data_IF_658943090320
#
_entry.id   IF_658943090320
#
_cell.length_a   1.000
_cell.length_b   1.000
_cell.length_c   1.000
_cell.angle_alpha   90.00
_cell.angle_beta   90.00
_cell.angle_gamma   90.00
#
_symmetry.space_group_name_H-M   'P 1'
#
loop_
_entity.id
_entity.type
_entity.pdbx_description
1 polymer ?
#
# COMPACT_ATOMS: atom_id res chain seq x y z
N UNK A 1 6.49 11.71 13.10
CA UNK A 1 7.06 12.08 12.12
C UNK A 1 8.06 10.48 11.44
N UNK A 2 8.15 10.61 10.38
CA UNK A 2 8.42 9.02 10.10
C UNK A 2 10.02 9.04 10.21
N UNK A 3 10.22 8.25 11.09
CA UNK A 3 11.94 7.91 11.68
C UNK A 3 12.55 6.41 10.52
N UNK A 4 13.84 6.67 10.58
CA UNK A 4 14.18 4.90 10.37
C UNK A 4 13.75 4.19 10.86
N UNK A 5 13.52 3.86 12.34
CA UNK A 5 13.15 2.29 12.60
C UNK A 5 11.60 2.22 11.88
N UNK A 6 10.88 3.35 11.50
CA UNK A 6 9.76 3.07 11.28
C UNK A 6 9.77 2.98 9.22
N UNK A 7 10.86 3.13 8.83
CA UNK A 7 11.30 3.07 7.31
C UNK A 7 12.01 1.54 7.18
N UNK A 8 12.56 1.09 8.34
CA UNK A 8 12.95 -0.42 8.26
C UNK A 8 12.43 -1.07 8.57
N UNK A 9 10.97 -1.21 9.34
CA UNK A 9 10.42 -2.07 9.68
C UNK A 9 9.27 -2.23 8.25
N UNK A 10 8.92 -0.55 7.32
CA UNK A 10 8.54 -0.81 6.65
C UNK A 10 9.00 -1.80 5.49
N UNK A 11 9.90 -1.50 5.03
CA UNK A 11 10.75 -1.90 4.10
C UNK A 11 11.34 -3.64 4.15
N UNK A 12 11.22 -4.05 5.25
CA UNK A 12 11.70 -5.45 5.48
C UNK A 12 10.22 -6.06 6.14
N UNK A 13 8.99 -5.35 5.76
CA UNK A 13 7.50 -6.05 5.89
C UNK A 13 7.13 -6.32 7.27
N UNK A 14 7.77 -5.62 7.99
CA UNK A 14 7.39 -6.10 9.70
C UNK A 14 6.81 -5.00 9.95
N UNK A 15 6.28 -3.89 9.66
CA UNK A 15 5.52 -2.69 9.81
C UNK A 15 4.24 -3.31 10.10
N UNK A 16 3.42 -2.82 11.17
CA UNK A 16 2.12 -3.08 11.37
C UNK A 16 1.09 -2.87 10.39
N UNK A 17 0.44 -3.66 9.56
CA UNK A 17 -0.85 -3.28 8.86
C UNK A 17 -1.05 -2.31 8.43
N UNK A 18 -2.09 -1.78 9.66
CA UNK A 18 -2.34 -0.53 9.92
C UNK A 18 -2.10 0.88 9.49
N UNK A 19 -0.23 1.04 9.78
CA UNK A 19 0.37 1.97 9.77
C UNK A 19 1.24 1.65 8.35
N UNK A 20 0.77 0.67 7.51
CA UNK A 20 1.72 0.81 6.23
C UNK A 20 0.81 2.01 4.77
N UNK A 21 -0.22 2.62 5.54
CA UNK A 21 -0.75 2.85 3.91
C UNK A 21 -0.20 4.29 4.60
N UNK A 22 -0.18 4.63 5.84
CA UNK A 22 0.36 5.89 6.23
C UNK A 22 2.15 6.22 5.61
N UNK A 23 2.59 4.97 5.82
CA UNK A 23 4.25 5.05 5.04
C UNK A 23 4.36 5.10 3.97
N UNK A 24 3.55 4.45 3.19
CA UNK A 24 3.29 4.68 1.63
C UNK A 24 2.76 5.80 1.45
N UNK A 25 1.69 6.72 1.99
CA UNK A 25 1.22 7.88 1.50
C UNK A 25 2.34 9.07 2.05
N UNK A 26 3.10 8.94 2.91
CA UNK A 26 4.24 9.86 3.27
C UNK A 26 5.70 9.77 2.30
N UNK A 27 5.84 8.17 1.91
CA UNK A 27 6.90 8.10 0.82
C UNK A 27 6.20 9.13 -0.65
N UNK A 28 5.05 8.20 -1.22
CA UNK A 28 5.11 9.36 -2.15
C UNK A 28 4.56 10.48 -1.94
N UNK A 29 4.48 11.59 -0.98
CA UNK A 29 4.88 12.77 -0.88
C UNK A 29 6.14 13.46 -0.44
N UNK A 30 7.04 12.44 0.17
CA UNK A 30 8.12 13.17 0.30
C UNK A 30 9.48 12.31 -0.08
N UNK A 31 10.36 13.01 -1.05
CA UNK A 31 11.73 12.37 -2.00
C UNK A 31 12.36 12.18 -1.33
N UNK A 32 12.76 13.12 -0.12
CA UNK A 32 13.91 12.41 0.86
C UNK A 32 13.62 11.38 1.69
N UNK A 33 12.32 11.14 2.47
CA UNK A 33 12.53 10.04 3.23
C UNK A 33 11.90 8.51 1.61
N UNK A 34 11.94 8.87 0.66
CA UNK A 34 12.03 7.67 -0.07
C UNK A 34 13.18 7.03 -0.52
N UNK A 35 14.37 8.23 -0.70
CA UNK A 35 16.04 8.27 -0.84
C UNK A 35 16.13 7.05 0.46
N UNK A 36 15.81 7.83 1.80
CA UNK A 36 16.00 7.02 2.67
C UNK A 36 15.37 5.82 2.62
N UNK A 37 14.65 5.25 2.60
CA UNK A 37 13.43 4.23 2.42
C UNK A 37 14.71 2.92 1.11
N UNK A 38 14.73 3.52 0.17
CA UNK A 38 15.72 2.84 -0.98
C UNK A 38 17.36 2.58 -0.07
N UNK A 39 17.77 2.99 0.60
CA UNK A 39 18.54 2.46 1.17
C UNK A 39 18.53 0.82 2.15
N UNK A 40 17.79 1.21 2.80
CA UNK A 40 17.13 -0.40 3.57
C UNK A 40 16.46 -1.30 2.24
N UNK A 41 15.77 -0.91 1.34
CA UNK A 41 15.54 -1.97 0.16
C UNK A 41 16.68 -2.10 -0.70
N UNK A 42 17.92 -1.41 -0.66
CA UNK A 42 19.14 -2.08 -1.19
C UNK A 42 19.92 -3.14 -0.16
N UNK A 43 19.85 -2.61 1.04
CA UNK A 43 20.32 -3.62 1.93
C UNK A 43 19.79 -5.15 1.82
N UNK A 44 18.48 -4.34 1.73
CA UNK A 44 17.53 -6.37 1.38
C UNK A 44 18.11 -6.92 0.58
N UNK A 45 18.40 -6.32 -0.69
CA UNK A 45 18.57 -6.88 -2.21
C UNK A 45 19.57 -7.50 -1.79
N UNK A 46 20.97 -6.70 -0.92
CA UNK A 46 22.70 -7.11 -0.94
C UNK A 46 22.40 -8.59 0.38
N UNK A 47 21.52 -8.23 0.63
CA UNK A 47 20.88 -9.39 2.08
C UNK A 47 20.66 -10.79 1.14
N UNK A 48 19.55 -10.31 0.14
CA UNK A 48 18.82 -11.59 -0.61
C UNK A 48 19.95 -12.02 -1.63
N UNK A 49 21.13 -11.42 -2.47
CA UNK A 49 21.88 -11.66 -2.92
C UNK A 49 22.92 -12.60 -2.22
N UNK A 50 22.92 -12.60 -1.44
CA UNK A 50 24.13 -13.60 -0.13
C UNK A 50 23.65 -14.34 0.42
N UNK A 51 22.45 -14.81 0.15
CA UNK A 51 21.41 -15.71 0.60
C UNK A 51 21.94 -16.87 0.10
N UNK A 52 22.34 -18.31 1.09
CA UNK A 52 22.09 -19.65 -0.04
C UNK A 52 20.70 -19.66 -0.90
N UNK A 53 21.12 -20.49 -1.51
CA UNK A 53 20.21 -20.56 -2.85
C UNK A 53 19.13 -22.07 -1.81
N UNK A 54 17.83 -21.81 -1.80
CA UNK A 54 17.37 -23.17 -1.95
C UNK A 54 16.16 -23.79 -3.11
N UNK A 55 17.09 -25.02 -3.35
CA UNK A 55 16.53 -25.40 -4.39
C UNK A 55 14.91 -25.82 -4.55
N UNK A 56 14.10 -25.09 -5.53
CA UNK A 56 13.01 -24.91 -6.23
C UNK A 56 12.31 -26.59 -5.99
N UNK A 57 11.07 -27.18 -6.47
CA UNK A 57 10.73 -27.74 -6.88
C UNK A 57 10.89 -28.09 -8.40
N UNK A 58 11.13 -29.34 -9.16
CA UNK A 58 11.82 -29.63 -10.64
C UNK A 58 10.35 -28.94 -11.65
N UNK A 59 9.28 -28.76 -11.05
CA UNK A 59 8.24 -28.44 -12.01
C UNK A 59 7.50 -27.08 -11.39
N UNK A 60 8.20 -25.97 -10.70
CA UNK A 60 8.04 -24.84 -10.06
C UNK A 60 8.57 -24.19 -11.25
N UNK A 61 8.85 -24.01 -11.77
CA UNK A 61 9.77 -22.96 -13.50
C UNK A 61 8.23 -23.30 -14.28
N UNK A 62 7.94 -24.41 -14.86
CA UNK A 62 6.76 -24.84 -15.33
C UNK A 62 5.55 -24.70 -15.16
N UNK A 63 5.16 -24.77 -13.81
CA UNK A 63 4.13 -24.51 -13.26
C UNK A 63 3.53 -22.84 -13.02
N UNK A 64 4.68 -22.00 -12.72
CA UNK A 64 4.78 -20.73 -12.95
C UNK A 64 4.37 -20.06 -14.52
N UNK A 65 4.86 -20.79 -15.85
CA UNK A 65 4.90 -20.44 -16.49
C UNK A 65 3.42 -20.88 -17.48
N UNK A 66 3.01 -21.85 -16.62
CA UNK A 66 1.55 -22.53 -16.91
C UNK A 66 0.86 -21.47 -16.26
N UNK A 67 1.04 -20.77 -15.10
CA UNK A 67 -0.23 -19.67 -14.83
C UNK A 67 -0.09 -18.73 -15.65
N UNK A 68 -0.94 -18.72 -16.49
CA UNK A 68 -1.76 -17.59 -17.12
C UNK A 68 -2.38 -16.82 -15.69
N UNK A 69 -1.89 -15.66 -15.09
CA UNK A 69 -2.56 -14.86 -14.79
C UNK A 69 -4.03 -14.13 -15.68
N UNK A 70 -4.86 -14.45 -15.12
CA UNK A 70 -5.75 -13.68 -15.59
C UNK A 70 -5.40 -12.32 -16.23
N UNK A 71 -5.54 -11.88 -17.08
CA UNK A 71 -5.63 -10.07 -17.69
C UNK A 71 -6.20 -9.89 -16.85
N UNK A 72 -5.53 -8.53 -15.89
CA UNK A 72 -6.35 -7.85 -14.61
C UNK A 72 -7.53 -7.12 -15.96
N UNK A 73 -8.91 -7.66 -15.27
CA UNK A 73 -9.82 -6.84 -16.01
C UNK A 73 -9.51 -5.27 -15.69
N UNK A 74 -9.32 -4.62 -17.19
CA UNK A 74 -9.03 -3.47 -17.16
C UNK A 74 -10.29 -2.79 -17.89
N UNK A 75 -11.69 -3.43 -16.69
CA UNK A 75 -12.97 -2.71 -16.98
C UNK A 75 -12.96 -1.38 -16.12
N UNK A 76 -12.04 -0.71 -16.90
CA UNK A 76 -12.12 1.14 -16.59
C UNK A 76 -12.95 1.99 -16.90
N UNK A 77 -14.35 1.66 -16.78
CA UNK A 77 -15.46 2.46 -17.32
C UNK A 77 -16.73 1.87 -16.30
N UNK A 78 -16.77 1.80 -14.98
CA UNK A 78 -17.44 1.96 -14.25
C UNK A 78 -17.78 2.99 -13.20
N UNK A 79 -18.50 4.37 -14.07
CA UNK A 79 -18.90 5.36 -13.30
C UNK A 79 -20.24 5.37 -12.89
N UNK A 80 -20.58 4.89 -11.53
CA UNK A 80 -22.05 4.97 -10.83
C UNK A 80 -22.23 6.81 -10.93
N UNK A 81 -22.89 7.01 -11.80
CA UNK A 81 -23.55 8.46 -11.89
C UNK A 81 -24.24 8.25 -10.79
N UNK A 82 -23.84 9.01 -9.22
CA UNK A 82 -24.88 9.21 -8.56
C UNK A 82 -24.68 10.45 -8.19
N UNK A 83 -26.58 11.03 -8.31
CA UNK A 83 -26.20 12.77 -7.75
C UNK A 83 -25.73 13.37 -6.49
N UNK A 84 -24.96 13.91 -6.34
CA UNK A 84 -24.80 14.97 -4.99
C UNK A 84 -23.98 14.50 -3.86
N UNK A 85 -22.91 14.96 -3.41
CA UNK A 85 -22.21 15.52 -2.10
C UNK A 85 -21.03 15.78 -2.68
N UNK A 86 -20.58 17.21 -2.25
CA UNK A 86 -18.92 17.52 -2.21
C UNK A 86 -18.09 17.33 -0.87
N UNK A 87 -17.91 15.80 -1.11
CA UNK A 87 -16.62 15.33 -0.13
C UNK A 87 -16.02 14.71 -1.27
N UNK A 88 -16.17 14.16 -2.36
CA UNK A 88 -15.22 13.60 -3.10
C UNK A 88 -13.91 13.84 -3.61
N UNK A 89 -13.95 15.11 -3.91
CA UNK A 89 -12.69 15.74 -4.25
C UNK A 89 -11.71 15.25 -3.76
N UNK A 90 -11.44 15.67 -2.68
CA UNK A 90 -10.81 15.54 -1.22
C UNK A 90 -9.95 14.16 -1.18
N UNK A 91 -10.96 13.10 -1.63
CA UNK A 91 -9.94 11.40 -1.41
C UNK A 91 -9.33 11.17 -2.64
N UNK A 92 -9.73 12.10 -3.80
CA UNK A 92 -8.90 12.07 -4.94
C UNK A 92 -7.25 12.09 -4.87
N UNK A 93 -7.75 13.40 -4.26
CA UNK A 93 -6.44 13.74 -3.77
C UNK A 93 -4.95 12.96 -2.70
N UNK A 94 -5.40 12.20 -2.09
CA UNK A 94 -4.73 11.56 -1.57
C UNK A 94 -3.92 10.28 -2.05
N UNK A 95 -2.78 9.61 -1.65
CA UNK A 95 -1.95 8.79 -2.07
C UNK A 95 -3.03 7.51 -2.70
N UNK A 96 -2.31 6.61 -3.23
CA UNK A 96 -3.13 5.28 -4.09
C UNK A 96 -3.20 4.57 -2.85
N UNK A 97 -2.14 4.25 -1.58
CA UNK A 97 -2.36 3.24 -0.85
C UNK A 97 -3.29 3.58 0.37
N UNK A 98 -3.59 5.42 0.84
CA UNK A 98 -4.35 6.01 1.51
C UNK A 98 -5.92 5.70 1.02
N UNK A 99 -6.00 6.34 -0.37
CA UNK A 99 -7.33 5.45 -1.32
C UNK A 99 -7.83 4.69 -1.14
N UNK A 100 -6.99 3.23 -1.20
CA UNK A 100 -7.45 1.77 -1.45
C UNK A 100 -8.05 1.82 -0.26
N UNK A 101 -7.54 2.09 0.88
CA UNK A 101 -8.44 1.57 2.59
C UNK A 101 -9.71 2.50 2.70
N UNK A 102 -10.18 3.49 1.66
CA UNK A 102 -11.02 4.35 1.94
C UNK A 102 -12.30 3.52 0.55
N UNK A 103 -11.55 3.13 -0.32
CA UNK A 103 -12.23 2.78 -2.01
C UNK A 103 -12.67 1.19 -1.44
N UNK A 104 -13.84 0.68 -1.15
CA UNK A 104 -14.47 -0.50 -0.97
C UNK A 104 -15.66 -0.44 0.06
N UNK A 105 -16.02 0.77 0.44
CA UNK A 105 -17.19 0.73 1.77
C UNK A 105 -17.93 1.56 0.71
N UNK A 106 -18.96 0.89 -0.06
CA UNK A 106 -20.04 1.01 -0.69
C UNK A 106 -21.02 2.92 0.00
N UNK A 107 -20.55 3.74 -0.41
CA UNK A 107 -21.48 5.08 -0.23
C UNK A 107 -21.23 5.52 1.34
N UNK A 108 -20.30 6.75 1.19
CA UNK A 108 -20.09 7.46 2.78
C UNK A 108 -19.57 6.36 3.52
N UNK A 109 -18.27 7.37 4.27
CA UNK A 109 -17.27 6.58 5.50
C UNK A 109 -18.03 6.97 6.42
N UNK A 110 -17.73 6.13 7.59
CA UNK A 110 -18.55 6.30 8.67
C UNK A 110 -18.58 7.20 9.07
N UNK A 111 -18.55 8.46 9.77
CA UNK A 111 -17.75 9.41 10.21
C UNK A 111 -17.88 8.99 11.89
N UNK A 112 -17.13 8.98 13.00
CA UNK A 112 -17.95 8.69 14.23
C UNK A 112 -18.03 10.06 15.10
N UNK A 113 -18.66 10.91 15.49
CA UNK A 113 -18.73 12.17 16.18
C UNK A 113 -18.72 11.17 17.57
N UNK A 114 -17.41 11.56 18.28
CA UNK A 114 -16.98 11.60 19.59
C UNK A 114 -17.96 12.27 20.52
N UNK A 115 -18.91 11.10 21.29
CA UNK A 115 -19.16 11.91 22.08
C UNK A 115 -18.56 13.32 23.02
N UNK A 116 -19.12 14.23 23.25
CA UNK A 116 -18.58 15.84 23.97
C UNK A 116 -18.11 15.19 25.39
N UNK A 117 -17.08 15.37 25.86
CA UNK A 117 -16.57 15.00 26.74
C UNK A 117 -17.49 15.72 28.14
N UNK A 118 -17.85 14.99 28.99
CA UNK A 118 -18.60 15.57 29.75
C UNK A 118 -17.86 15.90 31.16
N UNK A 119 -16.75 16.43 31.58
CA UNK A 119 -16.42 17.24 32.39
C UNK A 119 -17.55 17.71 33.77
#
# INVERSE_FOLDING_TARGET
>A
MVDAEWLLDWSSGALNPGFRPLVDGYLSLNPDAREAADLFDRLGGELLSAADTVPLSPDAVQNTLDMQLPEPDLDDSAHPTLPGHTARADIAELPESMRACLTGQDSSLRWFRPSPWIS
#
